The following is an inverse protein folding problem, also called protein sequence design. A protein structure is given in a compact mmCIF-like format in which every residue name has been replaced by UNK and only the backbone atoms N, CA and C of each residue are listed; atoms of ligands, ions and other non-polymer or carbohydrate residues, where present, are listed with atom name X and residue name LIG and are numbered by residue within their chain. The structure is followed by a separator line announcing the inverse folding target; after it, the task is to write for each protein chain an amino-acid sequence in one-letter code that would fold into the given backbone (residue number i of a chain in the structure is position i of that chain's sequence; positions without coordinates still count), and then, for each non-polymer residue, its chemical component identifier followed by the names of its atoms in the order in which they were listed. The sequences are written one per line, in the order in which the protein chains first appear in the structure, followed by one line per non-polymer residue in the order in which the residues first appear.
data_IF_643898175397
#
_entry.id   IF_643898175397
#
_cell.length_a   1.000
_cell.length_b   1.000
_cell.length_c   1.000
_cell.angle_alpha   90.00
_cell.angle_beta   90.00
_cell.angle_gamma   90.00
#
_symmetry.space_group_name_H-M   'P 1'
#
loop_
_entity.id
_entity.type
_entity.pdbx_description
1 polymer ?
#
# COMPACT_ATOMS: atom_id res chain seq x y z
N UNK A 1 -4.27 4.74 -12.55
CA UNK A 1 -5.07 3.80 -11.44
C UNK A 1 -4.18 4.20 -10.48
N UNK A 2 -4.22 5.02 -9.06
CA UNK A 2 -3.63 5.76 -8.53
C UNK A 2 -2.82 4.80 -7.59
N UNK A 3 -3.40 3.40 -7.05
CA UNK A 3 -3.00 2.28 -6.29
C UNK A 3 -2.21 2.15 -6.91
N UNK A 4 -2.04 1.33 -8.11
CA UNK A 4 -0.91 1.35 -8.81
C UNK A 4 0.50 1.89 -9.05
N UNK A 5 0.13 3.55 -8.72
CA UNK A 5 1.43 4.56 -8.84
C UNK A 5 1.81 4.32 -7.67
N UNK A 6 0.55 4.58 -6.45
CA UNK A 6 1.56 4.09 -5.45
C UNK A 6 2.32 2.94 -4.81
N UNK A 7 1.97 2.10 -5.14
CA UNK A 7 2.44 0.93 -4.98
C UNK A 7 3.85 1.02 -5.52
N UNK A 8 3.79 1.15 -6.68
CA UNK A 8 5.18 1.44 -7.80
C UNK A 8 6.41 2.63 -7.31
N UNK A 9 6.33 3.61 -6.52
CA UNK A 9 6.15 4.78 -5.67
C UNK A 9 6.90 4.27 -4.55
N UNK A 10 6.31 3.34 -3.98
CA UNK A 10 6.51 2.65 -2.44
C UNK A 10 7.81 1.95 -2.73
N UNK A 11 8.05 1.41 -4.02
CA UNK A 11 9.02 0.09 -4.40
C UNK A 11 10.36 1.04 -5.12
N UNK A 12 9.76 2.14 -5.29
CA UNK A 12 11.31 2.78 -5.73
C UNK A 12 11.71 3.16 -4.16
N UNK A 13 13.09 3.98 -5.28
CA UNK A 13 14.32 4.28 -4.69
C UNK A 13 14.23 5.58 -3.69
N UNK A 14 12.46 6.15 -4.17
CA UNK A 14 12.15 7.93 -3.72
C UNK A 14 10.62 7.39 -3.10
N UNK A 15 10.49 6.58 -1.98
CA UNK A 15 9.05 6.59 -1.65
C UNK A 15 8.05 7.00 -0.81
N UNK A 16 9.37 8.41 -0.53
CA UNK A 16 8.60 9.71 -0.30
C UNK A 16 7.88 10.58 -1.20
N UNK A 17 8.08 10.12 -2.72
CA UNK A 17 7.12 10.97 -3.50
C UNK A 17 5.76 9.97 -3.73
N UNK A 18 4.97 9.27 -3.18
CA UNK A 18 3.47 8.80 -2.46
C UNK A 18 3.01 9.98 -2.20
N UNK A 19 3.69 10.36 -0.97
CA UNK A 19 3.03 11.88 -0.55
C UNK A 19 2.07 13.13 -1.17
N UNK A 20 2.81 13.09 -2.60
CA UNK A 20 1.82 14.22 -4.15
C UNK A 20 0.90 13.17 -3.96
N UNK A 21 0.49 11.78 -3.67
CA UNK A 21 -0.83 11.55 -4.52
C UNK A 21 -1.79 11.41 -3.28
N UNK A 22 -1.24 11.89 -1.96
CA UNK A 22 -2.91 12.23 -0.54
C UNK A 22 -2.95 13.41 -0.38
N UNK A 23 -4.01 13.21 -0.22
CA UNK A 23 -5.04 14.11 0.07
C UNK A 23 -4.38 14.98 1.80
N UNK A 24 -4.67 16.30 2.06
CA UNK A 24 -4.02 16.47 3.52
C UNK A 24 -4.69 15.64 4.56
N UNK A 25 -6.18 15.59 4.42
CA UNK A 25 -6.30 14.80 5.37
C UNK A 25 -7.04 13.03 5.16
N UNK A 26 -5.49 12.47 4.35
CA UNK A 26 -5.41 11.56 4.61
C UNK A 26 -5.62 10.51 5.48
N UNK A 27 -5.93 9.35 5.61
CA UNK A 27 -6.13 8.50 6.80
C UNK A 27 -5.98 6.99 5.86
N UNK A 28 -5.12 6.20 6.82
CA UNK A 28 -4.70 4.79 6.91
C UNK A 28 -4.70 3.98 8.04
N UNK A 29 -5.15 3.13 7.66
CA UNK A 29 -4.48 1.66 8.38
C UNK A 29 -3.45 0.61 7.62
N UNK A 30 -3.07 0.47 8.34
CA UNK A 30 -1.88 -1.08 7.77
C UNK A 30 -1.79 -1.81 8.83
N UNK A 31 -2.82 -2.93 8.32
CA UNK A 31 -2.61 -4.10 8.88
C UNK A 31 -1.68 -5.47 8.94
N UNK A 32 -0.24 -5.49 9.82
CA UNK A 32 0.84 -6.55 9.60
C UNK A 32 0.45 -7.39 10.96
N UNK A 33 0.83 -8.44 11.03
CA UNK A 33 1.11 -9.76 11.91
C UNK A 33 1.37 -9.18 13.06
N UNK A 34 2.37 -8.25 13.75
CA UNK A 34 3.03 -7.66 14.68
C UNK A 34 2.05 -6.65 14.67
N UNK A 35 0.94 -6.37 14.81
CA UNK A 35 0.19 -5.06 14.88
C UNK A 35 -0.31 -4.31 13.86
N UNK A 36 -1.07 -2.88 14.26
CA UNK A 36 -1.58 -1.97 12.92
C UNK A 36 -0.73 -0.65 13.00
N UNK A 37 -0.60 -0.13 11.87
CA UNK A 37 0.04 1.27 11.98
C UNK A 37 -1.26 1.88 11.48
N UNK A 38 -2.02 3.34 12.02
CA UNK A 38 -2.85 4.02 11.82
C UNK A 38 -2.46 5.45 11.59
N UNK A 39 -2.84 6.25 10.66
CA UNK A 39 -2.41 8.26 10.97
C UNK A 39 -3.86 8.43 10.73
N UNK A 40 -3.95 10.09 10.53
CA UNK A 40 -5.25 10.71 10.03
C UNK A 40 -4.35 12.44 9.43
N UNK A 41 -3.36 11.81 9.27
CA UNK A 41 -2.28 13.26 7.82
C UNK A 41 -1.33 12.81 7.12
N UNK A 42 -1.25 13.55 6.34
CA UNK A 42 -0.13 13.29 5.58
C UNK A 42 1.00 13.45 6.38
N UNK A 43 1.41 13.74 7.43
CA UNK A 43 2.46 14.01 8.53
C UNK A 43 2.65 12.62 8.84
N UNK A 44 1.71 11.96 9.85
CA UNK A 44 1.85 10.75 10.07
C UNK A 44 2.39 9.81 9.12
N UNK A 45 1.86 9.87 7.92
CA UNK A 45 1.72 8.78 6.61
C UNK A 45 3.56 9.23 6.54
N UNK A 46 4.30 10.34 6.28
CA UNK A 46 5.84 10.60 6.66
C UNK A 46 6.36 9.64 7.07
N UNK A 47 6.13 9.94 8.38
CA UNK A 47 6.04 9.13 9.77
C UNK A 47 6.39 7.60 9.22
N UNK A 48 5.09 7.03 9.00
CA UNK A 48 5.22 6.22 8.46
C UNK A 48 6.29 5.29 7.54
N UNK A 49 6.34 5.89 6.52
CA UNK A 49 7.30 5.93 5.04
C UNK A 49 8.62 5.69 6.08
N UNK A 50 9.08 7.13 6.73
CA UNK A 50 10.72 7.43 7.48
C UNK A 50 10.71 6.16 8.24
N UNK A 51 10.34 5.45 8.82
CA UNK A 51 10.14 4.11 9.67
C UNK A 51 10.40 2.89 9.24
N UNK A 52 10.52 3.30 7.73
CA UNK A 52 10.41 1.63 6.59
C UNK A 52 11.65 1.26 6.54
N UNK A 53 11.92 0.00 7.37
CA UNK A 53 13.30 -0.15 6.79
C UNK A 53 12.86 -1.34 5.81
N UNK A 54 12.61 -0.54 4.39
CA UNK A 54 12.31 -1.29 3.27
C UNK A 54 13.09 -1.58 2.14
N UNK A 55 14.44 -2.02 2.45
CA UNK A 55 15.48 -2.19 1.23
C UNK A 55 15.39 -3.44 0.84
N UNK A 56 14.68 -3.85 -1.00
CA UNK A 56 14.77 -4.30 -1.69
C UNK A 56 13.60 -4.93 -1.38
N UNK A 57 12.10 -4.48 -1.32
CA UNK A 57 10.80 -4.87 -1.20
C UNK A 57 10.07 -4.01 -2.22
N UNK A 58 9.54 -5.59 -2.92
CA UNK A 58 8.98 -4.84 -3.78
C UNK A 58 7.41 -5.80 -4.02
N UNK A 59 6.29 -4.71 -4.33
CA UNK A 59 4.71 -5.34 -4.26
C UNK A 59 4.35 -6.06 -6.01
N UNK A 60 4.13 -7.35 -5.63
CA UNK A 60 3.98 -7.89 -7.18
C UNK A 60 2.37 -8.27 -7.00
N UNK A 61 1.30 -7.13 -8.28
CA UNK A 61 0.48 -7.12 -7.93
C UNK A 61 -0.51 -7.81 -9.06
N UNK A 62 -1.36 -9.13 -8.33
CA UNK A 62 -1.85 -10.11 -9.16
C UNK A 62 -3.62 -10.25 -9.15
N UNK A 63 -4.19 -9.34 -8.80
CA UNK A 63 -4.82 -8.57 -9.04
C UNK A 63 -5.63 -7.24 -8.96
N UNK A 64 -6.36 -7.00 -9.46
CA UNK A 64 -7.05 -5.41 -9.06
C UNK A 64 -8.14 -5.43 -9.87
N UNK A 65 -8.82 -4.17 -9.28
CA UNK A 65 -10.49 -4.08 -9.82
C UNK A 65 -10.69 -2.64 -9.51
N UNK A 66 -11.11 -2.41 -9.44
CA UNK A 66 -11.78 -0.49 -9.32
C UNK A 66 -13.18 -0.41 -9.44
N UNK A 67 -14.00 0.15 -8.64
CA UNK A 67 -15.80 0.18 -8.56
C UNK A 67 -15.54 1.69 -7.95
N UNK A 68 -16.35 2.46 -9.07
CA UNK A 68 -16.60 3.87 -8.50
C UNK A 68 -15.02 4.82 -7.91
N UNK A 69 -15.06 4.88 -6.86
CA UNK A 69 -13.91 5.85 -5.90
C UNK A 69 -13.05 5.37 -4.99
N UNK A 70 -13.33 4.18 -5.62
CA UNK A 70 -12.54 2.70 -4.79
C UNK A 70 -11.55 1.65 -5.71
N UNK A 71 -10.26 1.57 -5.18
CA UNK A 71 -9.46 0.68 -6.40
C UNK A 71 -8.97 -0.08 -5.33
N UNK A 72 -8.96 -1.61 -5.70
CA UNK A 72 -8.15 -2.35 -5.06
C UNK A 72 -7.31 -3.72 -5.67
N UNK A 73 -6.34 -3.83 -4.86
CA UNK A 73 -5.37 -4.60 -5.20
C UNK A 73 -5.07 -5.82 -3.98
N UNK A 74 -4.63 -6.62 -4.97
CA UNK A 74 -4.26 -8.24 -4.49
C UNK A 74 -2.93 -8.75 -4.67
N UNK A 75 -2.10 -8.86 -4.06
CA UNK A 75 -0.59 -9.49 -4.81
C UNK A 75 0.33 -10.17 -3.06
N UNK A 76 1.70 -9.89 -4.01
CA UNK A 76 2.63 -10.46 -2.69
C UNK A 76 3.87 -9.25 -2.56
N UNK A 77 3.82 -9.65 -1.62
CA UNK A 77 5.27 -9.47 -0.85
C UNK A 77 6.45 -9.86 -1.53
N UNK A 78 7.66 -9.29 -2.17
CA UNK A 78 8.73 -9.55 -2.78
C UNK A 78 10.05 -9.10 -2.18
N UNK A 79 10.83 -9.84 -1.36
CA UNK A 79 12.07 -9.26 -0.83
C UNK A 79 13.06 -10.12 -0.88
N UNK A 80 14.53 -8.90 -1.59
CA UNK A 80 15.28 -9.58 -2.40
C UNK A 80 14.76 -11.34 -3.33
N UNK A 81 13.49 -11.48 -3.84
CA UNK A 81 13.40 -12.29 -4.68
C UNK A 81 12.46 -13.36 -3.80
N UNK A 82 11.96 -13.23 -2.67
CA UNK A 82 11.85 -14.65 -2.33
C UNK A 82 10.38 -13.65 -1.93
N UNK A 83 9.24 -14.56 -1.81
CA UNK A 83 7.58 -13.93 -2.04
C UNK A 83 7.95 -14.57 -0.31
N UNK A 84 7.32 -13.04 0.29
CA UNK A 84 7.52 -13.21 2.09
C UNK A 84 6.09 -13.78 2.44
N UNK A 85 5.15 -12.94 1.67
CA UNK A 85 3.79 -13.04 1.83
C UNK A 85 2.76 -12.38 0.87
N UNK A 86 1.80 -12.59 0.95
CA UNK A 86 0.20 -11.31 0.59
C UNK A 86 0.14 -10.70 1.25
N UNK A 87 -0.30 -9.51 0.42
CA UNK A 87 -1.33 -8.29 0.40
C UNK A 87 -2.68 -7.84 0.07
N UNK A 88 -3.64 -7.40 0.43
CA UNK A 88 -4.91 -6.85 0.30
C UNK A 88 -4.90 -5.51 0.85
N UNK A 89 -4.79 -4.70 -0.48
CA UNK A 89 -4.71 -3.31 -0.43
C UNK A 89 -5.92 -2.45 -0.86
N UNK A 90 -6.83 -1.41 -0.40
CA UNK A 90 -7.51 -1.08 -1.07
C UNK A 90 -7.12 0.33 -0.45
N UNK A 91 -8.00 1.32 -1.51
CA UNK A 91 -8.11 3.13 -1.60
C UNK A 91 -9.15 3.44 -1.82
N UNK A 92 -9.78 4.52 -1.20
CA UNK A 92 -11.03 5.35 -1.92
C UNK A 92 -9.90 6.78 -2.32
N UNK A 93 -10.04 7.15 -3.46
CA UNK A 93 -9.92 8.29 -4.11
C UNK A 93 -11.19 9.38 -3.46
N UNK A 94 -10.44 10.64 -4.01
CA UNK A 94 -11.59 12.51 -3.27
C UNK A 94 -11.39 12.43 -5.04
N UNK A 95 -12.64 13.22 -5.29
CA UNK A 95 -13.02 13.85 -6.50
C UNK A 95 -11.70 14.43 -7.23
N UNK A 96 -10.31 14.83 -6.91
CA UNK A 96 -9.09 15.17 -7.00
C UNK A 96 -8.46 14.32 -7.69
N UNK A 97 -8.71 13.16 -7.36
CA UNK A 97 -7.99 12.05 -8.00
C UNK A 97 -6.97 11.37 -6.91
N UNK A 98 -6.91 11.83 -5.71
CA UNK A 98 -5.88 12.14 -4.68
C UNK A 98 -6.04 10.70 -3.75
N UNK A 99 -5.48 9.90 -2.81
CA UNK A 99 -5.78 9.19 -1.94
C UNK A 99 -6.64 9.83 -1.07
N UNK A 100 -7.57 9.49 -0.11
CA UNK A 100 -8.60 9.94 0.40
C UNK A 100 -8.69 9.02 1.75
N UNK A 101 -8.27 8.23 2.18
CA UNK A 101 -8.32 6.66 2.56
C UNK A 101 -7.68 5.69 2.58
N UNK A 102 -6.65 5.11 3.08
CA UNK A 102 -6.15 3.53 2.45
C UNK A 102 -5.97 2.74 3.50
N UNK A 103 -6.45 1.35 3.16
CA UNK A 103 -6.40 0.42 3.84
C UNK A 103 -5.55 -0.59 3.68
N UNK A 104 -4.63 -1.54 4.06
CA UNK A 104 -3.92 -2.25 3.49
C UNK A 104 -3.69 -3.46 4.82
N UNK A 105 -4.11 -4.62 4.27
CA UNK A 105 -3.81 -6.15 4.88
C UNK A 105 -2.35 -6.80 4.57
N UNK A 106 -1.50 -7.29 5.50
CA UNK A 106 -0.52 -8.15 4.72
C UNK A 106 -0.44 -9.57 5.95
N UNK A 107 -0.83 -10.59 5.14
CA UNK A 107 -0.07 -12.16 5.81
C UNK A 107 0.74 -13.05 5.56
N UNK A 108 1.66 -13.89 6.12
CA UNK A 108 2.44 -14.56 5.67
C UNK A 108 1.86 -16.03 5.52
N UNK A 109 0.51 -16.39 6.22
CA UNK A 109 -0.02 -17.62 6.80
C UNK A 109 -0.96 -17.86 5.52
N UNK A 110 -1.44 -16.87 4.80
CA UNK A 110 -2.84 -17.35 4.02
C UNK A 110 -2.57 -16.58 2.69
N UNK A 111 -2.93 -17.36 1.35
CA UNK A 111 -2.31 -16.86 0.14
C UNK A 111 -4.38 -17.04 -0.87
N UNK A 112 -4.71 -15.64 -0.72
CA UNK A 112 -6.03 -15.74 -2.11
C UNK A 112 -5.92 -16.73 -3.15
N UNK A 113 -4.56 -16.77 -3.90
CA UNK A 113 -4.12 -17.10 -5.26
C UNK A 113 -2.66 -17.90 -5.03
N UNK A 114 -2.48 -18.96 -6.04
CA UNK A 114 -1.03 -19.50 -5.93
C UNK A 114 -0.48 -18.41 -6.09
N UNK A 115 0.80 -18.77 -5.12
CA UNK A 115 1.84 -18.39 -5.44
C UNK A 115 3.01 -18.22 -6.60
N UNK A 116 3.32 -17.59 -7.39
CA UNK A 116 4.13 -17.95 -8.57
C UNK A 116 5.43 -18.67 -8.54
#
# INVERSE_FOLDING_TARGET
MVLRDYMARMDSQEPDKVLELLEPGFRFLIALPGGQRTGESREDFAAYIAGREAVDRTHDIRRYAADGDVETAYGFVVEKGVTTGAFLSAVRLSPDGLMARYQSFFTTDFDLVDRP
#
